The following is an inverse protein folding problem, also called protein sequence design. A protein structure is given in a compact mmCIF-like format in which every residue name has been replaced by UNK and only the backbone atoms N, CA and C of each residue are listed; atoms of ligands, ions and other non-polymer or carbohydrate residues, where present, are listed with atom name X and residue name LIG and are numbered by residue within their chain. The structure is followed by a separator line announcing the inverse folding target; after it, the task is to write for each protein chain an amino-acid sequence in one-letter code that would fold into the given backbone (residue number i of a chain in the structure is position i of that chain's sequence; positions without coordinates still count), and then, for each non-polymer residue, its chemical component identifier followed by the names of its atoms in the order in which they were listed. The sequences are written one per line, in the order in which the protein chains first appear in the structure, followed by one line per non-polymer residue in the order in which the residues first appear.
data_IF_306750801295
#
_entry.id   IF_306750801295
#
_cell.length_a   1.000
_cell.length_b   1.000
_cell.length_c   1.000
_cell.angle_alpha   90.00
_cell.angle_beta   90.00
_cell.angle_gamma   90.00
#
_symmetry.space_group_name_H-M   'P 1'
#
loop_
_entity.id
_entity.type
_entity.pdbx_description
1 polymer ?
#
# COMPACT_ATOMS: atom_id res chain seq x y z
N UNK A 1 37.78 22.95 -0.30
CA UNK A 1 36.54 23.11 -1.65
C UNK A 1 35.15 21.89 -1.00
N UNK A 2 34.15 22.74 -0.30
CA UNK A 2 32.70 22.52 0.17
C UNK A 2 31.91 21.84 -0.80
N UNK A 3 32.04 20.60 -0.87
CA UNK A 3 30.85 20.23 -1.92
C UNK A 3 29.84 20.37 -1.55
N UNK A 4 28.87 21.57 -1.76
CA UNK A 4 27.40 21.46 -1.58
C UNK A 4 26.54 20.29 -1.80
N UNK A 5 26.22 19.09 -1.25
CA UNK A 5 24.75 18.51 -1.61
C UNK A 5 24.16 19.29 -1.69
N UNK A 6 23.60 18.60 -2.62
CA UNK A 6 22.09 19.36 -3.31
C UNK A 6 20.93 19.29 -1.84
N UNK A 7 20.33 20.44 -1.61
CA UNK A 7 19.43 19.61 -0.43
C UNK A 7 18.49 19.09 -0.68
N UNK A 8 17.94 18.03 0.06
CA UNK A 8 17.17 17.42 0.23
C UNK A 8 15.65 17.91 -0.45
N UNK A 9 15.11 19.06 -0.36
CA UNK A 9 13.93 19.49 -1.13
C UNK A 9 14.62 19.76 -2.76
N UNK A 10 15.54 19.67 -2.91
CA UNK A 10 16.04 19.96 -4.11
C UNK A 10 15.40 18.68 -5.02
N UNK A 11 16.05 17.53 -4.27
CA UNK A 11 15.94 15.88 -4.83
C UNK A 11 14.57 15.77 -4.83
N UNK A 12 13.82 15.96 -4.00
CA UNK A 12 12.49 15.66 -4.07
C UNK A 12 11.80 16.91 -5.00
N UNK A 13 11.64 17.30 -5.34
CA UNK A 13 11.35 18.55 -6.15
C UNK A 13 11.18 18.14 -7.71
N UNK A 14 12.62 17.61 -7.93
CA UNK A 14 13.22 17.32 -9.20
C UNK A 14 12.91 15.49 -9.96
N UNK A 15 12.49 15.01 -8.61
CA UNK A 15 11.36 13.69 -8.53
C UNK A 15 10.08 13.93 -8.94
N UNK A 16 9.47 14.72 -8.27
CA UNK A 16 8.45 15.01 -8.05
C UNK A 16 7.93 15.39 -10.21
N UNK A 17 8.53 16.50 -10.31
CA UNK A 17 8.40 17.32 -11.68
C UNK A 17 8.97 15.81 -12.92
N UNK A 18 10.08 14.90 -12.73
CA UNK A 18 10.80 14.04 -13.74
C UNK A 18 8.87 13.45 -13.93
N UNK A 19 8.29 12.93 -12.87
CA UNK A 19 6.90 12.15 -12.83
C UNK A 19 5.85 12.95 -13.78
N UNK A 20 5.85 13.94 -13.54
CA UNK A 20 4.52 15.12 -13.71
C UNK A 20 5.08 15.30 -15.56
N UNK A 21 6.14 15.56 -15.81
CA UNK A 21 7.03 15.54 -17.06
C UNK A 21 6.70 14.12 -18.23
N UNK A 22 6.20 12.86 -17.45
CA UNK A 22 6.05 11.96 -18.45
C UNK A 22 4.38 11.93 -18.97
N UNK A 23 3.35 13.09 -17.90
CA UNK A 23 2.25 12.99 -17.82
C UNK A 23 1.23 11.83 -17.96
N UNK A 24 1.52 11.05 -16.93
CA UNK A 24 0.70 10.09 -16.69
C UNK A 24 -0.84 10.03 -16.93
N UNK A 25 -1.27 9.59 -17.34
CA UNK A 25 -3.24 9.28 -17.06
C UNK A 25 -3.74 8.18 -16.69
N UNK A 26 -2.86 7.29 -15.84
CA UNK A 26 -3.44 5.58 -15.01
C UNK A 26 -2.16 5.83 -14.15
N UNK A 27 -1.77 6.17 -13.01
CA UNK A 27 -0.62 5.58 -12.08
C UNK A 27 -0.99 5.06 -10.57
N UNK A 28 -0.48 3.93 -10.66
CA UNK A 28 -0.96 2.97 -9.65
C UNK A 28 0.41 3.12 -8.20
N UNK A 29 0.05 2.58 -6.86
CA UNK A 29 0.81 3.18 -5.88
C UNK A 29 0.52 1.81 -4.74
N UNK A 30 1.74 1.37 -4.99
CA UNK A 30 1.67 0.76 -2.97
C UNK A 30 1.61 1.62 -2.00
N UNK A 31 1.34 1.18 -1.07
CA UNK A 31 0.94 1.59 0.44
C UNK A 31 2.38 1.86 1.15
N UNK A 32 2.68 0.72 2.05
CA UNK A 32 3.43 0.27 3.20
C UNK A 32 4.92 0.54 2.44
N UNK A 33 5.80 1.56 2.61
CA UNK A 33 7.01 2.08 2.55
C UNK A 33 7.14 2.76 1.34
N UNK A 34 5.97 2.86 0.41
CA UNK A 34 5.79 3.79 -0.79
C UNK A 34 4.93 5.02 -0.53
N UNK A 35 3.95 4.72 0.11
CA UNK A 35 3.46 6.11 0.16
C UNK A 35 3.59 7.08 1.82
N UNK A 36 4.08 5.94 3.00
CA UNK A 36 4.00 6.16 4.16
C UNK A 36 5.13 4.92 4.71
N UNK A 37 6.15 5.69 5.76
CA UNK A 37 6.87 4.65 5.95
C UNK A 37 6.30 4.12 7.18
N UNK A 38 6.64 2.74 7.07
CA UNK A 38 6.37 1.35 8.02
C UNK A 38 5.49 0.29 7.79
N UNK A 39 5.20 -0.25 7.98
CA UNK A 39 3.83 -1.54 7.87
C UNK A 39 2.67 -0.86 8.44
N UNK A 40 1.56 -0.52 8.11
CA UNK A 40 0.84 -0.35 8.38
C UNK A 40 -0.46 -1.37 8.60
N UNK A 41 -0.22 -2.56 8.09
CA UNK A 41 -0.87 -3.80 8.17
C UNK A 41 -0.45 -4.38 9.92
N UNK A 42 1.17 -4.80 9.71
CA UNK A 42 1.68 -5.49 11.05
C UNK A 42 0.85 -4.27 12.36
N UNK A 43 1.20 -2.95 11.83
CA UNK A 43 0.60 -2.14 13.33
C UNK A 43 -0.36 -2.18 13.70
N UNK A 44 -1.58 -1.79 12.60
CA UNK A 44 -3.21 -2.04 12.54
C UNK A 44 -3.44 -3.44 13.54
N UNK A 45 -2.31 -4.45 13.07
CA UNK A 45 -2.87 -6.12 13.86
C UNK A 45 -2.85 -5.88 15.22
N UNK A 46 -1.66 -5.22 15.76
CA UNK A 46 -1.54 -4.95 17.44
C UNK A 46 -2.47 -3.87 17.73
N UNK A 47 -2.70 -2.87 16.86
CA UNK A 47 -3.60 -2.16 17.16
C UNK A 47 -4.88 -2.25 17.65
N UNK A 48 -5.26 -2.98 16.81
CA UNK A 48 -6.88 -3.66 16.40
C UNK A 48 -7.30 -4.96 17.92
N UNK A 49 -6.26 -5.36 18.42
CA UNK A 49 -5.73 -6.29 19.25
C UNK A 49 -6.55 -5.49 20.71
N UNK A 50 -5.75 -4.63 20.66
CA UNK A 50 -5.60 -3.71 21.89
C UNK A 50 -6.74 -2.82 21.96
N UNK A 51 -7.83 -2.57 20.98
CA UNK A 51 -8.87 -1.87 20.85
C UNK A 51 -10.22 -2.97 20.78
N UNK A 52 -9.75 -4.06 20.85
CA UNK A 52 -11.06 -4.94 21.04
C UNK A 52 -11.91 -5.18 19.42
N UNK A 53 -11.09 -4.81 18.37
CA UNK A 53 -11.59 -4.93 16.76
C UNK A 53 -11.68 -6.66 16.49
N UNK A 54 -11.14 -7.23 17.71
CA UNK A 54 -10.88 -8.98 17.62
C UNK A 54 -11.43 -9.66 18.59
N UNK A 55 -11.96 -10.85 18.58
CA UNK A 55 -12.03 -11.40 20.20
C UNK A 55 -10.95 -11.46 20.31
N UNK A 56 -11.02 -12.07 21.72
CA UNK A 56 -9.93 -12.42 22.81
C UNK A 56 -9.45 -13.90 22.05
N UNK A 57 -10.04 -14.97 21.27
CA UNK A 57 -9.73 -15.65 21.41
C UNK A 57 -8.88 -16.01 19.75
N UNK A 58 -9.74 -15.27 18.88
CA UNK A 58 -9.21 -14.98 17.32
C UNK A 58 -7.62 -13.78 18.17
N UNK A 59 -7.32 -13.01 18.96
CA UNK A 59 -6.34 -12.66 19.26
C UNK A 59 -4.81 -13.22 19.31
N UNK A 60 -5.55 -14.16 20.49
CA UNK A 60 -4.52 -15.41 21.02
C UNK A 60 -4.39 -16.19 19.76
N UNK A 61 -4.71 -16.29 19.58
CA UNK A 61 -4.35 -17.49 17.91
C UNK A 61 -3.58 -16.61 16.95
N UNK A 62 -4.27 -15.29 16.38
CA UNK A 62 -3.32 -15.15 15.50
C UNK A 62 -1.57 -14.17 16.00
N UNK A 63 -1.51 -14.35 17.58
CA UNK A 63 0.00 -13.91 18.04
C UNK A 63 0.78 -15.29 17.50
N UNK A 64 0.42 -16.47 18.02
CA UNK A 64 1.13 -17.24 17.09
C UNK A 64 0.81 -17.03 15.51
N UNK A 65 0.36 -17.23 14.96
CA UNK A 65 -0.30 -17.31 13.66
C UNK A 65 0.95 -16.56 12.98
N UNK A 66 1.00 -14.98 13.36
CA UNK A 66 1.79 -14.04 13.20
C UNK A 66 3.32 -14.34 13.13
N UNK A 67 3.76 -15.10 14.24
CA UNK A 67 4.82 -15.37 15.08
C UNK A 67 5.49 -16.66 13.85
N UNK A 68 4.67 -17.33 13.07
CA UNK A 68 5.04 -18.37 12.35
C UNK A 68 4.97 -17.90 10.95
N UNK A 69 4.52 -16.65 10.73
CA UNK A 69 4.89 -16.14 9.36
C UNK A 69 6.37 -15.43 9.48
N UNK A 70 6.66 -14.80 10.68
CA UNK A 70 7.75 -14.15 10.70
C UNK A 70 8.56 -15.28 10.83
N UNK A 71 8.70 -16.43 10.88
CA UNK A 71 9.25 -17.37 10.91
C UNK A 71 9.47 -18.22 9.34
N UNK A 72 8.66 -17.40 8.59
CA UNK A 72 8.94 -17.88 6.96
C UNK A 72 7.58 -19.35 6.94
N UNK A 73 7.20 -19.55 8.16
CA UNK A 73 6.11 -21.17 7.68
C UNK A 73 4.75 -21.22 7.58
N UNK A 74 4.09 -19.16 6.68
CA UNK A 74 3.15 -18.84 6.55
C UNK A 74 3.78 -17.87 5.18
N UNK A 75 3.19 -18.17 4.15
CA UNK A 75 3.46 -17.18 3.17
C UNK A 75 2.24 -15.58 3.64
N UNK A 76 3.10 -15.03 2.49
CA UNK A 76 2.32 -13.59 2.07
C UNK A 76 0.79 -13.87 2.06
N UNK A 77 0.71 -14.24 0.64
CA UNK A 77 -0.52 -13.97 0.91
C UNK A 77 -1.42 -14.78 1.66
N UNK A 78 -1.43 -15.77 2.24
CA UNK A 78 -2.32 -16.77 3.65
C UNK A 78 -2.31 -15.33 4.71
N UNK A 79 -1.29 -14.91 4.89
CA UNK A 79 -1.10 -13.83 6.39
C UNK A 79 -1.74 -13.12 6.04
N UNK A 80 -2.09 -12.04 5.05
CA UNK A 80 -2.40 -11.18 4.51
C UNK A 80 -3.87 -10.95 4.40
N UNK A 81 -4.54 -12.54 3.62
CA UNK A 81 -5.73 -12.85 3.99
C UNK A 81 -6.34 -12.87 5.55
N UNK A 82 -5.64 -13.67 6.04
CA UNK A 82 -5.79 -13.89 7.64
C UNK A 82 -5.92 -12.71 8.47
N UNK A 83 -5.09 -11.69 8.21
CA UNK A 83 -5.05 -10.53 9.12
C UNK A 83 -6.26 -10.03 9.31
N UNK A 84 -7.03 -9.48 7.29
CA UNK A 84 -8.56 -9.29 7.06
C UNK A 84 -9.98 -9.92 7.83
N UNK A 85 -9.93 -11.45 7.77
CA UNK A 85 -10.90 -12.36 8.50
C UNK A 85 -10.82 -12.79 9.73
N UNK A 86 -9.35 -11.97 10.66
CA UNK A 86 -9.78 -11.79 11.86
C UNK A 86 -10.81 -10.83 12.47
N UNK A 87 -11.01 -10.31 11.52
CA UNK A 87 -12.28 -9.31 12.10
C UNK A 87 -13.68 -9.81 11.76
N UNK A 88 -13.81 -10.76 11.29
CA UNK A 88 -15.09 -11.62 11.18
C UNK A 88 -16.09 -11.44 12.38
N UNK A 89 -17.19 -10.99 12.00
CA UNK A 89 -18.20 -10.16 13.11
C UNK A 89 -18.28 -8.91 13.11
N UNK A 90 -17.45 -8.54 13.33
CA UNK A 90 -17.38 -6.94 13.56
C UNK A 90 -18.12 -6.31 12.12
N UNK A 91 -18.55 -5.25 12.88
CA UNK A 91 -19.66 -3.60 11.85
C UNK A 91 -18.78 -3.27 11.03
N UNK A 92 -18.72 -3.12 9.62
CA UNK A 92 -17.72 -2.24 8.75
C UNK A 92 -17.96 -0.86 9.05
N UNK A 93 -18.53 -0.35 9.74
CA UNK A 93 -18.60 1.17 10.46
C UNK A 93 -17.77 1.39 11.53
N UNK A 94 -17.64 0.08 12.53
CA UNK A 94 -16.44 -0.06 13.44
C UNK A 94 -15.21 0.24 13.46
N UNK A 95 -14.90 -1.09 12.13
CA UNK A 95 -13.64 -1.26 11.28
C UNK A 95 -13.31 -0.13 10.37
N UNK A 96 -13.93 0.71 9.90
CA UNK A 96 -13.43 1.81 9.01
C UNK A 96 -13.21 2.81 10.40
N UNK A 97 -14.35 3.31 11.38
CA UNK A 97 -13.76 4.19 12.05
C UNK A 97 -12.14 3.55 12.91
N UNK A 98 -12.29 2.51 12.86
CA UNK A 98 -10.35 2.16 13.72
C UNK A 98 -9.66 2.33 13.12
N UNK A 99 -9.91 2.08 11.85
CA UNK A 99 -8.53 2.28 11.04
C UNK A 99 -8.22 4.28 10.52
N UNK A 100 -9.81 4.66 10.82
CA UNK A 100 -9.35 5.97 10.57
C UNK A 100 -8.35 7.07 12.18
N UNK A 101 -8.85 6.61 13.14
CA UNK A 101 -8.24 6.50 14.48
C UNK A 101 -6.69 5.90 14.62
N UNK A 102 -6.98 5.01 14.34
CA UNK A 102 -5.25 4.07 14.20
C UNK A 102 -4.70 4.92 12.75
N UNK A 103 -5.18 5.27 11.76
CA UNK A 103 -3.84 5.53 10.72
C UNK A 103 -3.87 7.45 11.35
N UNK A 104 -4.81 8.00 11.61
CA UNK A 104 -4.30 9.40 11.91
C UNK A 104 -3.38 9.17 13.32
N UNK A 105 -3.47 8.10 14.41
CA UNK A 105 -2.88 8.60 15.79
C UNK A 105 -1.12 7.48 15.27
N UNK A 106 -1.20 6.43 14.48
CA UNK A 106 -0.49 5.94 14.26
C UNK A 106 1.05 5.70 13.06
N UNK A 107 0.05 6.43 11.83
CA UNK A 107 0.62 6.32 10.90
C UNK A 107 0.60 7.85 10.07
N UNK A 108 -0.06 8.61 10.04
CA UNK A 108 -0.38 10.06 9.81
C UNK A 108 1.32 10.87 9.61
N UNK A 109 1.94 10.28 10.85
CA UNK A 109 3.20 11.56 11.13
C UNK A 109 4.39 10.62 10.30
N UNK A 110 4.38 9.31 9.46
CA UNK A 110 5.57 8.66 8.86
C UNK A 110 4.95 9.04 7.31
N UNK A 111 3.86 10.03 6.61
CA UNK A 111 3.81 10.25 5.24
C UNK A 111 4.79 10.55 4.77
N UNK A 112 5.10 10.05 3.33
CA UNK A 112 6.63 11.07 2.84
C UNK A 112 5.66 11.88 2.15
N UNK A 113 6.54 13.77 2.13
CA UNK A 113 5.79 14.47 1.72
C UNK A 113 6.22 14.55 0.35
N UNK A 114 6.66 14.01 -0.25
CA UNK A 114 7.09 14.40 -1.81
C UNK A 114 6.01 13.33 -2.31
N UNK A 115 5.89 12.14 -1.81
CA UNK A 115 4.80 10.88 -2.67
C UNK A 115 3.20 11.87 -2.18
N UNK A 116 3.04 12.78 -1.15
CA UNK A 116 1.47 13.29 -1.41
C UNK A 116 1.63 14.26 -1.88
N UNK A 117 2.52 15.54 -2.15
CA UNK A 117 2.83 15.89 -3.29
C UNK A 117 2.48 15.76 -4.57
N UNK A 118 3.13 14.75 -5.02
CA UNK A 118 3.09 13.79 -6.31
C UNK A 118 1.64 13.74 -6.80
N UNK A 119 1.04 13.08 -5.37
CA UNK A 119 -0.49 12.50 -6.01
C UNK A 119 -1.37 13.56 -5.88
N UNK A 120 -0.95 14.28 -5.26
CA UNK A 120 -2.19 15.69 -5.49
C UNK A 120 -1.66 16.19 -7.26
N UNK A 121 -0.72 16.65 -7.64
CA UNK A 121 -0.21 17.43 -8.54
C UNK A 121 -0.88 16.11 -9.64
N UNK A 122 -0.38 15.02 -9.96
CA UNK A 122 -1.23 13.98 -10.78
C UNK A 122 -2.31 13.75 -10.80
N UNK A 123 -3.32 14.70 -9.59
CA UNK A 123 -4.46 13.99 -9.81
C UNK A 123 -5.34 15.97 -10.03
N UNK A 124 -4.42 16.97 -9.62
CA UNK A 124 -5.06 18.28 -10.58
C UNK A 124 -4.67 18.31 -12.20
N UNK A 125 -3.84 17.50 -12.37
CA UNK A 125 -3.39 16.87 -13.92
C UNK A 125 -4.39 16.26 -15.00
N UNK A 126 -5.02 15.58 -14.05
CA UNK A 126 -6.58 14.71 -14.26
C UNK A 126 -5.89 13.20 -14.10
N UNK A 127 -4.80 12.90 -13.93
CA UNK A 127 -4.35 11.30 -13.41
C UNK A 127 -5.16 10.40 -12.61
N UNK A 128 -5.47 9.78 -13.07
CA UNK A 128 -6.37 8.79 -12.17
C UNK A 128 -5.26 7.98 -11.36
N UNK A 129 -5.38 7.88 -10.14
CA UNK A 129 -4.42 7.50 -9.10
C UNK A 129 -5.47 6.36 -8.43
N UNK A 130 -4.48 5.22 -8.56
CA UNK A 130 -5.17 3.93 -7.62
C UNK A 130 -3.75 3.60 -6.59
N UNK A 131 -4.71 2.78 -5.35
CA UNK A 131 -4.04 2.37 -4.50
C UNK A 131 -4.00 0.81 -4.64
N UNK A 132 -3.02 0.18 -4.38
CA UNK A 132 -2.95 -1.53 -4.35
C UNK A 132 -2.24 -1.93 -3.61
N UNK A 133 -2.43 -2.47 -2.63
CA UNK A 133 -1.75 -3.19 -0.67
C UNK A 133 -2.05 -4.46 -0.55
N UNK A 134 -1.45 -4.88 0.04
CA UNK A 134 -1.60 -6.59 0.56
C UNK A 134 -2.39 -5.79 2.28
N UNK A 135 -2.39 -5.05 2.44
CA UNK A 135 -3.09 -4.71 3.88
C UNK A 135 -4.22 -4.13 3.45
N UNK A 136 -5.16 -4.33 4.61
CA UNK A 136 -6.45 -4.46 4.92
C UNK A 136 -7.45 -3.17 4.28
N UNK A 137 -8.18 -3.54 3.24
CA UNK A 137 -8.89 -2.19 2.54
C UNK A 137 -9.36 -0.94 3.73
N UNK A 138 -9.47 -1.13 4.70
CA UNK A 138 -10.08 -0.33 5.24
C UNK A 138 -8.94 0.89 5.95
N UNK A 139 -7.69 -0.20 6.51
CA UNK A 139 -6.16 1.15 6.73
C UNK A 139 -5.81 1.65 5.29
N UNK A 140 -6.06 0.68 4.03
CA UNK A 140 -5.36 1.23 2.89
C UNK A 140 -6.54 2.40 2.46
N UNK A 141 -7.73 2.62 2.87
CA UNK A 141 -8.69 3.57 2.53
C UNK A 141 -8.36 4.60 3.42
N UNK A 142 -8.16 4.68 4.43
CA UNK A 142 -7.92 5.39 5.47
C UNK A 142 -6.55 6.50 5.07
N UNK A 143 -5.31 5.65 4.94
CA UNK A 143 -4.54 6.36 4.36
C UNK A 143 -4.43 6.98 2.76
N UNK A 144 -5.56 5.78 1.68
CA UNK A 144 -5.17 6.53 0.92
C UNK A 144 -5.93 8.05 0.26
N UNK A 145 -7.38 8.58 1.47
CA UNK A 145 -7.99 9.32 1.69
C UNK A 145 -6.48 11.11 1.71
N UNK A 146 -5.51 10.44 2.14
CA UNK A 146 -5.09 11.57 2.32
C UNK A 146 -3.92 11.97 1.25
N UNK A 147 -3.98 10.97 0.49
CA UNK A 147 -3.37 11.30 -1.11
C UNK A 147 -4.12 11.69 -2.38
N UNK A 148 -5.94 12.37 -1.83
CA UNK A 148 -6.42 12.34 -2.73
C UNK A 148 -6.85 11.06 -3.17
N UNK A 149 -6.86 10.07 -3.10
CA UNK A 149 -7.26 9.22 -3.71
C UNK A 149 -8.63 8.29 -3.13
N UNK A 150 -9.79 8.15 -4.17
CA UNK A 150 -11.26 7.87 -3.38
C UNK A 150 -11.05 6.54 -3.28
N UNK A 151 -11.77 6.25 -2.18
CA UNK A 151 -12.21 4.82 -1.61
C UNK A 151 -12.56 3.49 -2.97
N UNK A 152 -13.15 3.87 -3.86
CA UNK A 152 -13.30 2.98 -5.14
C UNK A 152 -12.30 3.11 -5.94
N UNK A 153 -10.97 3.83 -5.73
CA UNK A 153 -9.61 3.42 -6.13
C UNK A 153 -8.73 2.51 -5.06
N UNK A 154 -9.22 1.54 -4.42
CA UNK A 154 -7.99 0.99 -3.75
C UNK A 154 -8.46 -0.27 -3.97
N UNK A 155 -7.46 -1.00 -4.11
CA UNK A 155 -7.39 -2.66 -4.35
C UNK A 155 -6.37 -2.95 -3.51
N UNK A 156 -7.35 -3.40 -2.28
CA UNK A 156 -6.58 -4.05 -1.14
C UNK A 156 -6.82 -5.36 -0.47
N UNK A 157 -6.58 -5.94 0.54
CA UNK A 157 -7.28 -7.15 1.30
C UNK A 157 -8.47 -6.68 1.66
N UNK A 158 -9.09 -7.81 1.13
CA UNK A 158 -10.93 -7.57 1.44
C UNK A 158 -11.24 -8.98 1.40
N UNK A 159 -12.17 -8.57 2.71
CA UNK A 159 -13.49 -9.55 2.94
C UNK A 159 -14.88 -9.82 2.31
N UNK A 160 -15.49 -10.23 2.14
CA UNK A 160 -17.07 -10.10 2.17
C UNK A 160 -17.48 -9.43 3.29
N UNK A 161 -18.18 -8.47 3.00
CA UNK A 161 -19.41 -8.14 3.79
C UNK A 161 -20.60 -8.33 3.75
N UNK A 162 -21.53 -9.21 4.88
CA UNK A 162 -22.16 -9.61 5.19
C UNK A 162 -23.23 -9.16 5.99
N UNK A 163 -24.66 -8.70 6.20
CA UNK A 163 -25.29 -8.26 6.88
C UNK A 163 -24.72 -7.12 7.75
N UNK A 164 -23.74 -6.14 7.03
CA UNK A 164 -22.68 -4.71 7.45
C UNK A 164 -22.07 -5.34 8.35
N UNK A 165 -21.47 -6.72 8.54
CA UNK A 165 -20.31 -7.20 9.22
C UNK A 165 -19.57 -7.66 7.91
N UNK A 166 -17.96 -7.75 8.76
CA UNK A 166 -16.40 -8.38 7.80
C UNK A 166 -17.39 -9.97 8.03
N UNK A 167 -17.34 -10.65 6.95
CA UNK A 167 -17.04 -11.85 7.33
C UNK A 167 -15.92 -12.56 7.13
N UNK A 168 -15.49 -14.45 7.44
CA UNK A 168 -14.59 -15.13 6.96
C UNK A 168 -14.28 -15.36 5.57
N UNK A 169 -15.46 -14.38 4.36
CA UNK A 169 -15.09 -15.29 3.16
C UNK A 169 -14.03 -14.37 2.38
N UNK A 170 -12.85 -14.70 2.36
CA UNK A 170 -12.20 -13.55 1.63
C UNK A 170 -12.37 -13.30 0.15
N UNK A 171 -11.92 -12.14 -0.63
CA UNK A 171 -12.17 -11.79 -1.73
C UNK A 171 -11.27 -11.51 -2.35
N UNK A 172 -10.11 -10.88 -1.78
CA UNK A 172 -9.00 -10.73 -2.79
C UNK A 172 -7.67 -10.24 -2.04
N UNK A 173 -6.43 -10.62 -1.82
CA UNK A 173 -5.06 -10.39 -1.67
C UNK A 173 -4.22 -9.84 -2.77
N UNK A 174 -3.72 -9.08 -2.60
CA UNK A 174 -3.36 -7.83 -3.85
C UNK A 174 -1.38 -8.36 -3.25
N UNK A 175 -0.93 -9.45 -3.58
CA UNK A 175 0.38 -9.25 -3.00
C UNK A 175 1.08 -10.54 -3.87
N UNK A 176 2.19 -9.86 -4.47
CA UNK A 176 2.71 -10.55 -5.54
C UNK A 176 2.30 -10.33 -7.04
N UNK A 177 1.93 -11.79 -7.70
CA UNK A 177 1.47 -11.47 -9.14
C UNK A 177 0.05 -11.21 -8.80
N UNK A 178 -0.66 -11.59 -7.25
CA UNK A 178 -1.98 -11.06 -7.04
C UNK A 178 -2.46 -9.80 -7.47
N UNK A 179 -0.78 -8.68 -7.13
CA UNK A 179 -1.44 -7.09 -7.77
C UNK A 179 -1.63 -7.14 -8.80
N UNK A 180 -0.85 -7.95 -9.88
CA UNK A 180 -0.96 -7.44 -11.26
C UNK A 180 -2.07 -8.38 -11.94
N UNK A 181 -2.87 -9.00 -11.01
CA UNK A 181 -4.17 -10.03 -11.57
C UNK A 181 -5.12 -8.94 -11.38
N UNK A 182 -5.35 -8.18 -9.88
CA UNK A 182 -6.27 -7.32 -9.64
C UNK A 182 -6.00 -5.77 -10.45
N UNK A 183 -4.94 -5.74 -11.09
CA UNK A 183 -5.15 -4.38 -11.68
C UNK A 183 -5.02 -4.80 -13.06
N UNK A 184 -5.25 -5.93 -13.62
CA UNK A 184 -5.41 -6.41 -15.24
C UNK A 184 -7.35 -7.05 -14.82
N UNK A 185 -7.09 -7.37 -13.79
CA UNK A 185 -9.09 -7.55 -13.61
C UNK A 185 -10.16 -5.66 -13.60
N UNK A 186 -9.25 -5.05 -13.18
CA UNK A 186 -9.46 -3.55 -13.44
C UNK A 186 -9.64 -2.93 -14.46
N UNK A 187 -8.27 -3.28 -15.07
CA UNK A 187 -8.31 -2.36 -16.66
C UNK A 187 -7.79 -3.24 -17.37
N UNK A 188 -9.01 -4.39 -18.30
CA UNK A 188 -8.23 -5.35 -19.15
C UNK A 188 -7.68 -4.79 -20.65
N UNK A 189 -8.24 -3.71 -20.87
CA UNK A 189 -7.70 -3.09 -21.88
C UNK A 189 -6.54 -1.47 -21.68
N UNK A 190 -6.33 -1.07 -20.23
CA UNK A 190 -5.84 -0.40 -20.21
C UNK A 190 -4.39 -0.55 -19.75
N UNK A 191 -3.47 0.22 -20.22
CA UNK A 191 -2.02 0.64 -19.99
C UNK A 191 -2.02 1.31 -18.86
N UNK A 192 -1.25 0.86 -17.65
CA UNK A 192 -0.61 1.71 -16.69
C UNK A 192 0.41 2.15 -17.17
N UNK A 193 0.45 3.82 -17.22
CA UNK A 193 1.51 4.71 -17.23
C UNK A 193 2.46 4.89 -16.56
N UNK A 194 1.92 4.63 -14.96
CA UNK A 194 3.34 4.64 -13.82
C UNK A 194 2.83 3.62 -13.17
N UNK A 195 3.62 3.33 -12.16
CA UNK A 195 3.84 2.36 -11.08
C UNK A 195 4.93 2.48 -9.98
N UNK A 196 4.21 2.40 -8.57
CA UNK A 196 5.20 2.75 -7.36
C UNK A 196 5.12 1.74 -6.47
N UNK A 197 6.07 0.91 -6.14
CA UNK A 197 6.28 0.30 -4.77
C UNK A 197 7.99 -0.05 -4.27
N UNK A 198 7.80 -0.53 -3.00
CA UNK A 198 9.43 -0.62 -2.21
C UNK A 198 9.72 -2.29 -2.11
N UNK A 199 8.84 -2.98 -2.37
CA UNK A 199 9.62 -4.30 -1.68
C UNK A 199 9.34 -5.32 -3.29
N UNK A 200 9.78 -6.55 -3.36
CA UNK A 200 9.96 -7.62 -4.53
C UNK A 200 8.69 -8.04 -4.85
N UNK A 201 7.64 -8.00 -4.14
CA UNK A 201 5.99 -8.21 -4.02
C UNK A 201 5.52 -7.33 -5.00
N UNK A 202 5.68 -6.06 -5.47
CA UNK A 202 5.44 -4.93 -6.34
C UNK A 202 6.28 -5.39 -7.71
N UNK A 203 6.72 -6.60 -7.71
CA UNK A 203 7.78 -6.59 -9.31
C UNK A 203 6.52 -6.94 -9.99
N UNK A 204 5.89 -7.75 -9.83
CA UNK A 204 4.55 -7.95 -10.72
C UNK A 204 4.03 -6.89 -11.47
N UNK A 205 3.62 -5.73 -10.40
CA UNK A 205 3.06 -4.72 -10.69
C UNK A 205 3.64 -4.04 -11.27
N UNK A 206 4.58 -3.58 -10.90
CA UNK A 206 5.80 -2.43 -11.89
C UNK A 206 6.53 -3.04 -13.04
N UNK A 207 5.90 -4.07 -13.23
CA UNK A 207 6.23 -4.89 -15.06
C UNK A 207 5.00 -4.70 -15.84
N UNK A 208 3.48 -4.05 -15.03
CA UNK A 208 2.84 -3.69 -16.34
C UNK A 208 2.81 -2.50 -16.81
N UNK A 209 3.93 -1.82 -15.74
CA UNK A 209 3.61 0.09 -16.29
C UNK A 209 4.47 0.37 -17.14
N UNK A 210 4.44 1.28 -17.83
CA UNK A 210 5.25 2.03 -18.97
C UNK A 210 6.59 2.57 -18.41
N UNK A 211 6.48 3.11 -16.85
CA UNK A 211 7.48 3.69 -16.21
C UNK A 211 7.28 3.23 -15.11
N UNK A 212 8.13 2.53 -14.41
CA UNK A 212 8.09 1.53 -13.30
C UNK A 212 9.21 2.68 -12.05
N UNK A 213 8.71 3.06 -10.89
CA UNK A 213 9.57 3.36 -9.81
C UNK A 213 9.73 2.89 -8.69
N UNK A 214 11.03 2.57 -7.66
CA UNK A 214 11.21 1.68 -7.06
C UNK A 214 11.71 3.00 -5.62
N UNK A 215 10.21 2.73 -4.83
CA UNK A 215 10.41 3.90 -3.96
C UNK A 215 11.09 3.36 -2.42
N UNK A 216 12.01 4.06 -2.14
CA UNK A 216 12.94 2.89 -0.79
C UNK A 216 13.01 1.68 -0.86
N UNK A 217 13.69 1.50 -2.15
CA UNK A 217 13.25 -0.37 -1.83
C UNK A 217 14.00 -1.13 -1.10
N UNK A 218 13.89 -2.36 -1.14
CA UNK A 218 14.16 -3.47 -0.21
C UNK A 218 15.35 -3.78 -1.29
N UNK A 219 16.10 -4.64 -0.68
CA UNK A 219 17.16 -5.04 -1.34
C UNK A 219 16.89 -5.75 -2.91
N UNK A 220 16.12 -6.83 -2.53
CA UNK A 220 15.24 -7.25 -3.58
C UNK A 220 14.94 -6.34 -5.15
N UNK A 221 14.08 -5.62 -4.63
CA UNK A 221 13.60 -4.78 -5.61
C UNK A 221 14.70 -3.65 -6.00
N UNK A 222 15.64 -3.42 -5.38
CA UNK A 222 17.05 -2.74 -5.76
C UNK A 222 17.57 -3.32 -6.80
N UNK A 223 17.65 -4.63 -6.32
CA UNK A 223 18.70 -5.46 -7.34
C UNK A 223 17.58 -5.65 -9.08
N UNK A 224 16.98 -5.81 -8.67
CA UNK A 224 15.49 -5.48 -9.84
C UNK A 224 15.42 -4.53 -10.69
N UNK A 225 15.43 -3.60 -9.87
CA UNK A 225 15.10 -1.88 -10.54
C UNK A 225 16.39 -1.93 -11.32
N UNK A 226 17.61 -2.06 -10.69
CA UNK A 226 18.82 -1.80 -11.72
C UNK A 226 19.04 -2.63 -12.66
N UNK A 227 18.42 -3.92 -12.49
CA UNK A 227 18.65 -5.12 -13.89
C UNK A 227 17.89 -4.17 -14.81
N UNK A 228 16.59 -3.81 -14.55
CA UNK A 228 15.54 -3.18 -15.88
C UNK A 228 15.37 -1.63 -15.77
N UNK A 229 16.61 -1.66 -15.64
CA UNK A 229 16.80 0.10 -15.69
C UNK A 229 15.39 1.04 -15.15
N UNK A 230 14.77 0.44 -14.01
CA UNK A 230 13.32 1.33 -13.28
C UNK A 230 14.24 2.34 -12.27
N UNK A 231 13.38 3.83 -12.39
CA UNK A 231 14.14 4.44 -11.39
C UNK A 231 13.92 4.71 -9.88
N UNK A 232 15.13 4.29 -9.01
CA UNK A 232 14.56 4.09 -7.90
C UNK A 232 14.82 5.65 -7.19
N UNK A 233 14.19 5.77 -6.25
CA UNK A 233 13.90 7.24 -5.24
C UNK A 233 13.72 6.81 -3.80
N UNK A 234 14.78 7.76 -3.00
CA UNK A 234 14.38 7.54 -1.63
C UNK A 234 13.46 8.87 -1.09
N UNK A 235 12.25 8.96 -0.53
CA UNK A 235 11.85 10.50 -0.10
C UNK A 235 12.29 10.52 1.16
N UNK A 236 13.22 10.00 1.70
CA UNK A 236 13.84 10.67 3.00
C UNK A 236 14.72 11.68 3.31
#
# INVERSE_FOLDING_TARGET
MSMNEPSSKSSASAFVQSVLDLAPRLAVFDCDGTLWAGDAGEAFFYWAMEHGLMTKDVAAWAVYRYRDYKAGKVDEETMCGEMVTLHAGFAVEELERGAEEFFAEKIAMHIFPPMQELTMQLAERGCEIWAVSSTNEWVVRAGARRFGIASDRVLAACAAIEDGCCSSRLLMVPTDEGKAVALRARFPDGAIDAAFGNTVHDVAMLSLARHAFAISPDAGLESVARERGWTVYDPI
#
